data_IF_120300613928
#
_entry.id   IF_120300613928
#
_cell.length_a   1.000
_cell.length_b   1.000
_cell.length_c   1.000
_cell.angle_alpha   90.00
_cell.angle_beta   90.00
_cell.angle_gamma   90.00
#
_symmetry.space_group_name_H-M   'P 1'
#
loop_
_entity.id
_entity.type
_entity.pdbx_description
1 polymer ?
#
# COMPACT_ATOMS: atom_id res chain seq x y z
N UNK A 1 -2.89 -11.52 -10.08
CA UNK A 1 -3.68 -10.72 -10.67
C UNK A 1 -3.76 -9.42 -10.63
N UNK A 2 -4.49 -8.55 -10.59
CA UNK A 2 -4.73 -7.38 -10.73
C UNK A 2 -5.16 -6.07 -11.75
N UNK A 3 -5.89 -5.23 -11.04
CA UNK A 3 -6.11 -4.31 -12.29
C UNK A 3 -5.74 -3.56 -13.35
N UNK A 4 -6.39 -3.93 -14.98
CA UNK A 4 -5.09 -2.79 -15.86
C UNK A 4 -5.47 -0.92 -15.34
N UNK A 5 -4.87 -1.05 -14.68
CA UNK A 5 -4.50 0.42 -14.39
C UNK A 5 -4.22 1.45 -15.40
N UNK A 6 -4.25 2.48 -15.66
CA UNK A 6 -3.77 3.68 -16.58
C UNK A 6 -2.22 3.97 -16.45
N UNK A 7 -2.20 4.01 -15.19
CA UNK A 7 -0.56 4.04 -14.84
C UNK A 7 0.28 3.09 -15.12
N UNK A 8 -0.13 1.56 -16.02
CA UNK A 8 0.77 1.13 -16.10
C UNK A 8 1.96 1.33 -17.07
N UNK A 9 2.70 1.38 -17.16
CA UNK A 9 3.82 2.41 -18.63
C UNK A 9 3.43 1.57 -19.56
N UNK A 10 3.20 1.99 -20.82
CA UNK A 10 3.01 1.73 -22.09
C UNK A 10 4.15 0.34 -22.48
N UNK A 11 5.51 0.65 -21.80
CA UNK A 11 6.01 -0.62 -22.03
C UNK A 11 5.61 -1.75 -21.82
N UNK A 12 4.64 -2.12 -20.61
CA UNK A 12 4.35 -3.09 -20.67
C UNK A 12 2.91 -3.57 -21.12
N UNK A 13 2.30 -2.41 -21.47
CA UNK A 13 0.70 -2.26 -22.09
C UNK A 13 1.02 -2.89 -23.34
N UNK A 14 2.20 -2.42 -24.05
CA UNK A 14 1.85 -2.34 -25.65
C UNK A 14 2.63 -4.05 -25.98
N UNK A 15 2.69 -5.23 -24.68
CA UNK A 15 3.25 -6.36 -24.83
C UNK A 15 2.51 -7.03 -24.23
N UNK A 16 1.10 -6.79 -23.83
CA UNK A 16 0.07 -7.52 -22.90
C UNK A 16 -0.53 -8.58 -24.14
N UNK A 17 -0.23 -9.78 -23.69
CA UNK A 17 -1.24 -11.25 -24.52
C UNK A 17 -2.66 -11.07 -23.88
N UNK A 18 -3.55 -10.67 -24.94
CA UNK A 18 -4.72 -11.29 -24.98
C UNK A 18 -5.28 -12.59 -24.76
N UNK A 19 -6.08 -13.14 -23.19
CA UNK A 19 -6.39 -14.33 -22.97
C UNK A 19 -7.64 -14.72 -22.98
N UNK A 20 -8.56 -13.78 -22.67
CA UNK A 20 -9.97 -14.79 -23.06
C UNK A 20 -10.69 -12.70 -22.60
N UNK A 21 -12.30 -12.92 -22.97
CA UNK A 21 -13.12 -12.23 -22.90
C UNK A 21 -14.23 -12.78 -22.06
N UNK A 22 -15.33 -12.71 -21.43
CA UNK A 22 -16.42 -13.07 -20.51
C UNK A 22 -16.91 -11.90 -20.04
N UNK A 23 -18.34 -12.51 -19.31
CA UNK A 23 -18.98 -11.30 -18.61
C UNK A 23 -18.82 -11.90 -16.81
N UNK A 24 -19.36 -10.51 -16.06
CA UNK A 24 -20.11 -10.83 -14.87
C UNK A 24 -21.11 -9.68 -14.37
N UNK A 25 -21.97 -10.34 -13.36
CA UNK A 25 -23.14 -9.93 -13.08
C UNK A 25 -22.71 -9.00 -12.21
N UNK A 26 -23.16 -7.45 -12.76
CA UNK A 26 -22.64 -6.31 -11.52
C UNK A 26 -23.91 -5.59 -11.63
N UNK A 27 -24.83 -5.46 -10.52
CA UNK A 27 -25.95 -4.46 -10.46
C UNK A 27 -27.11 -5.20 -11.43
N UNK A 28 -26.89 -6.53 -11.10
CA UNK A 28 -27.86 -7.19 -12.26
C UNK A 28 -28.18 -6.61 -13.66
N UNK A 29 -26.31 -6.47 -14.04
CA UNK A 29 -26.25 -5.97 -15.51
C UNK A 29 -25.52 -7.24 -15.66
N UNK A 30 -24.66 -7.60 -16.87
CA UNK A 30 -24.13 -8.26 -17.63
C UNK A 30 -22.96 -7.33 -18.11
N UNK A 31 -21.51 -7.08 -17.25
CA UNK A 31 -20.56 -6.27 -17.71
C UNK A 31 -19.24 -7.01 -18.52
N UNK A 32 -18.41 -6.45 -19.40
CA UNK A 32 -17.60 -7.36 -20.01
C UNK A 32 -16.82 -7.35 -19.09
N UNK A 33 -15.45 -8.23 -19.42
CA UNK A 33 -14.31 -8.77 -18.92
C UNK A 33 -13.14 -8.96 -19.50
N UNK A 34 -12.20 -8.24 -20.29
CA UNK A 34 -10.94 -9.15 -20.63
C UNK A 34 -9.27 -9.07 -20.15
N UNK A 35 -9.17 -10.11 -20.32
CA UNK A 35 -8.26 -10.71 -19.25
C UNK A 35 -6.79 -10.66 -20.34
N UNK A 36 -6.04 -9.86 -19.59
CA UNK A 36 -4.44 -9.96 -20.42
C UNK A 36 -3.14 -10.64 -19.36
N UNK A 37 -2.29 -10.94 -20.25
CA UNK A 37 -0.96 -11.64 -19.23
C UNK A 37 0.09 -10.69 -20.15
N UNK A 38 0.96 -11.23 -19.17
CA UNK A 38 2.55 -10.99 -19.12
C UNK A 38 3.33 -11.64 -18.52
N UNK A 39 4.36 -12.52 -18.86
CA UNK A 39 5.39 -13.31 -17.75
C UNK A 39 6.32 -12.37 -17.71
N UNK A 40 6.65 -11.41 -16.72
CA UNK A 40 7.97 -10.77 -15.93
C UNK A 40 8.53 -12.12 -14.82
N UNK A 41 9.98 -11.89 -15.32
CA UNK A 41 10.56 -12.77 -14.30
C UNK A 41 10.60 -14.09 -13.70
N UNK A 42 9.76 -14.50 -14.62
CA UNK A 42 8.89 -15.59 -14.37
C UNK A 42 7.90 -16.11 -13.50
N UNK A 43 7.29 -14.49 -13.46
CA UNK A 43 5.74 -14.32 -12.79
C UNK A 43 4.98 -14.06 -13.84
N UNK A 44 4.05 -15.24 -14.16
CA UNK A 44 2.86 -14.75 -14.92
C UNK A 44 1.61 -13.65 -14.02
N UNK A 45 1.50 -11.96 -14.59
CA UNK A 45 0.66 -11.22 -14.56
C UNK A 45 -0.47 -11.07 -15.64
N UNK A 46 -1.73 -11.53 -14.36
CA UNK A 46 -2.68 -11.35 -14.90
C UNK A 46 -3.69 -9.95 -15.01
N UNK A 47 -4.02 -8.73 -15.95
CA UNK A 47 -4.66 -7.90 -15.89
C UNK A 47 -5.91 -8.18 -16.41
N UNK A 48 -6.98 -7.17 -15.41
CA UNK A 48 -8.35 -7.17 -15.10
C UNK A 48 -8.57 -6.07 -15.81
N UNK A 49 -8.85 -6.06 -17.42
CA UNK A 49 -9.10 -4.83 -18.37
C UNK A 49 -10.70 -4.63 -18.30
N UNK A 50 -11.12 -2.73 -17.67
CA UNK A 50 -12.05 -2.45 -17.95
C UNK A 50 -12.15 -0.98 -17.75
N UNK A 51 -12.44 -0.39 -18.88
CA UNK A 51 -11.93 1.05 -19.24
C UNK A 51 -12.68 1.89 -18.32
N UNK A 52 -13.81 2.37 -17.83
CA UNK A 52 -14.81 3.14 -16.73
C UNK A 52 -13.86 2.95 -15.35
N UNK A 53 -14.05 1.51 -14.97
CA UNK A 53 -13.57 1.62 -13.89
C UNK A 53 -11.92 1.69 -13.14
N UNK A 54 -11.04 1.26 -14.30
CA UNK A 54 -9.66 1.10 -13.86
C UNK A 54 -8.66 1.89 -14.93
N UNK A 55 -9.10 2.69 -15.84
CA UNK A 55 -8.68 3.72 -16.49
C UNK A 55 -9.08 5.24 -16.18
N UNK A 56 -8.42 4.95 -14.91
CA UNK A 56 -8.62 6.57 -14.10
C UNK A 56 -7.17 7.23 -13.46
N UNK A 57 -7.46 8.59 -13.21
CA UNK A 57 -6.13 8.94 -12.89
C UNK A 57 -5.26 8.13 -10.95
N UNK A 58 -6.59 7.87 -10.36
CA UNK A 58 -6.15 7.46 -9.16
C UNK A 58 -6.71 5.89 -8.90
N UNK A 59 -5.92 5.34 -8.13
CA UNK A 59 -6.39 3.77 -8.01
C UNK A 59 -7.21 3.53 -7.20
N UNK A 60 -7.84 4.44 -6.13
CA UNK A 60 -9.13 4.29 -5.34
C UNK A 60 -9.09 5.56 -5.37
N UNK A 61 -10.10 5.66 -4.17
CA UNK A 61 -10.45 6.77 -3.65
C UNK A 61 -11.83 7.50 -4.21
N UNK A 62 -12.92 6.75 -4.87
CA UNK A 62 -14.07 7.20 -5.67
C UNK A 62 -15.14 6.39 -5.57
N UNK A 63 -16.39 7.20 -5.33
CA UNK A 63 -17.37 6.77 -4.81
C UNK A 63 -17.96 5.51 -5.13
N UNK A 64 -17.21 4.96 -6.21
CA UNK A 64 -17.89 3.82 -6.72
C UNK A 64 -16.83 2.81 -6.34
N UNK A 65 -15.88 3.19 -5.55
CA UNK A 65 -15.00 1.72 -5.55
C UNK A 65 -15.46 0.31 -4.74
N UNK A 66 -16.78 0.38 -4.34
CA UNK A 66 -17.15 -0.66 -3.84
C UNK A 66 -17.61 -1.83 -5.36
N UNK A 67 -18.22 -0.59 -5.93
CA UNK A 67 -18.62 -1.53 -7.16
C UNK A 67 -17.43 -2.00 -8.22
N UNK A 68 -16.18 -1.37 -8.62
CA UNK A 68 -15.32 -1.48 -8.96
C UNK A 68 -14.23 -2.85 -8.81
N UNK A 69 -14.18 -2.76 -7.54
CA UNK A 69 -13.51 -3.76 -6.68
C UNK A 69 -14.29 -5.02 -6.65
N UNK A 70 -15.72 -4.68 -6.33
CA UNK A 70 -16.73 -6.11 -6.29
C UNK A 70 -16.76 -6.96 -8.13
N UNK A 71 -16.48 -5.98 -8.92
CA UNK A 71 -16.76 -6.41 -10.01
C UNK A 71 -14.63 -6.92 -10.46
N UNK A 72 -14.32 -6.60 -9.89
CA UNK A 72 -12.70 -7.16 -9.95
C UNK A 72 -12.49 -8.41 -9.21
N UNK A 73 -12.99 -8.29 -8.01
CA UNK A 73 -12.91 -10.31 -7.42
C UNK A 73 -14.18 -10.79 -8.07
N UNK A 74 -15.41 -10.35 -9.01
CA UNK A 74 -16.10 -11.72 -9.30
C UNK A 74 -15.34 -11.76 -10.92
N UNK A 75 -14.56 -11.21 -11.38
CA UNK A 75 -13.82 -10.77 -12.75
C UNK A 75 -12.73 -12.18 -12.48
N UNK A 76 -12.30 -12.21 -11.05
CA UNK A 76 -11.01 -12.70 -10.35
C UNK A 76 -11.57 -14.17 -10.58
N UNK A 77 -12.67 -14.31 -9.66
CA UNK A 77 -13.22 -15.71 -9.77
C UNK A 77 -13.82 -16.96 -10.80
N UNK A 78 -14.27 -16.11 -12.02
CA UNK A 78 -14.57 -16.54 -13.06
C UNK A 78 -14.04 -16.65 -14.21
N UNK A 79 -12.46 -15.87 -14.61
CA UNK A 79 -11.00 -16.23 -15.00
C UNK A 79 -10.72 -17.25 -14.64
N UNK A 80 -10.62 -17.71 -13.14
CA UNK A 80 -10.20 -19.27 -13.00
C UNK A 80 -11.18 -20.24 -14.00
N UNK A 81 -12.39 -20.28 -14.15
CA UNK A 81 -12.78 -21.19 -15.01
C UNK A 81 -12.80 -20.70 -16.37
N UNK A 82 -12.64 -19.40 -16.88
CA UNK A 82 -12.34 -19.49 -18.39
C UNK A 82 -11.22 -19.40 -18.81
N UNK A 83 -10.31 -19.74 -18.23
CA UNK A 83 -8.75 -19.93 -18.17
C UNK A 83 -8.43 -21.67 -17.53
N UNK A 84 -9.21 -22.26 -17.71
CA UNK A 84 -9.22 -23.70 -16.53
C UNK A 84 -7.77 -23.42 -15.80
N UNK A 85 -7.89 -22.64 -14.74
CA UNK A 85 -6.26 -21.77 -14.27
C UNK A 85 -6.47 -22.51 -12.40
N UNK A 86 -6.38 -23.29 -12.15
CA UNK A 86 -6.95 -23.97 -10.73
C UNK A 86 -5.55 -23.91 -9.82
N UNK A 87 -5.00 -22.60 -9.28
CA UNK A 87 -4.01 -22.26 -7.82
C UNK A 87 -4.35 -23.50 -6.54
N UNK A 88 -3.50 -23.99 -6.11
CA UNK A 88 -3.87 -24.37 -4.94
C UNK A 88 -3.89 -23.22 -3.67
N UNK A 89 -3.71 -22.36 -3.84
CA UNK A 89 -3.94 -21.29 -2.73
C UNK A 89 -4.04 -19.60 -3.94
N UNK A 90 -4.69 -18.89 -3.17
CA UNK A 90 -5.40 -17.72 -3.61
C UNK A 90 -4.73 -16.84 -2.47
N UNK A 91 -3.62 -16.10 -2.62
CA UNK A 91 -3.43 -14.63 -1.49
C UNK A 91 -3.93 -13.57 -2.12
N UNK A 92 -5.23 -12.93 -1.12
CA UNK A 92 -5.45 -11.84 -1.38
C UNK A 92 -5.01 -10.82 -0.14
N UNK A 93 -4.99 -9.34 -0.96
CA UNK A 93 -4.55 -8.30 0.02
C UNK A 93 -5.46 -7.01 0.14
N UNK A 94 -5.36 -6.71 0.77
CA UNK A 94 -6.40 -5.83 1.51
C UNK A 94 -8.32 -5.89 1.03
N UNK A 95 -9.10 -4.83 1.56
CA UNK A 95 -10.58 -4.59 1.14
C UNK A 95 -10.70 -5.41 -0.06
N UNK A 96 -9.64 -4.36 -1.17
CA UNK A 96 -9.78 -4.71 -3.02
C UNK A 96 -10.40 -6.53 -2.95
N UNK A 97 -9.89 -7.87 -2.18
CA UNK A 97 -9.54 -8.48 -2.92
C UNK A 97 -10.59 -9.76 -1.56
N UNK A 98 -10.98 -8.78 -0.30
CA UNK A 98 -11.53 -8.99 0.59
C UNK A 98 -12.72 -10.07 0.67
N UNK A 99 -13.53 -10.46 -0.34
CA UNK A 99 -14.91 -10.80 -0.55
C UNK A 99 -14.69 -12.04 -1.12
N UNK A 100 -13.49 -12.34 -2.08
CA UNK A 100 -13.05 -13.49 -2.63
C UNK A 100 -13.13 -14.43 -1.67
N UNK A 101 -12.41 -15.06 -1.15
CA UNK A 101 -12.71 -16.15 0.05
C UNK A 101 -14.39 -16.59 0.25
N UNK A 102 -15.10 -15.68 0.83
CA UNK A 102 -16.71 -15.60 1.15
C UNK A 102 -17.30 -15.83 -0.42
N UNK A 103 -17.08 -14.97 -1.46
CA UNK A 103 -17.69 -15.47 -2.47
C UNK A 103 -17.63 -16.83 -2.98
N UNK A 104 -16.04 -17.83 -3.15
CA UNK A 104 -16.03 -18.86 -3.44
C UNK A 104 -16.52 -20.01 -2.80
N UNK A 105 -16.29 -19.65 -1.22
CA UNK A 105 -17.27 -20.93 -0.25
C UNK A 105 -18.53 -20.77 -0.08
N UNK A 106 -19.42 -19.69 -0.42
CA UNK A 106 -20.46 -19.62 -0.69
C UNK A 106 -21.37 -19.94 -1.25
N UNK A 107 -21.04 -19.71 -3.06
CA UNK A 107 -21.45 -19.65 -4.22
C UNK A 107 -20.93 -20.83 -4.74
N UNK A 108 -19.72 -21.58 -4.71
CA UNK A 108 -18.52 -22.13 -5.58
C UNK A 108 -18.49 -23.40 -5.00
N UNK A 109 -19.17 -23.75 -3.48
CA UNK A 109 -18.73 -25.33 -3.10
C UNK A 109 -19.06 -26.46 -2.90
N UNK A 110 -20.11 -26.07 -4.40
CA UNK A 110 -20.63 -27.71 -4.58
C UNK A 110 -18.94 -27.99 -5.93
N UNK A 111 -18.12 -27.29 -6.52
CA UNK A 111 -17.15 -27.92 -7.38
C UNK A 111 -16.02 -28.15 -7.09
N UNK A 112 -15.67 -29.69 -7.03
CA UNK A 112 -14.70 -29.68 -5.91
C UNK A 112 -13.21 -28.65 -6.36
N UNK A 113 -13.41 -28.46 -7.49
CA UNK A 113 -12.27 -27.63 -8.21
C UNK A 113 -12.02 -26.19 -7.21
N UNK A 114 -13.37 -25.61 -6.98
CA UNK A 114 -12.60 -24.17 -6.12
C UNK A 114 -12.45 -24.80 -4.58
N UNK A 115 -13.36 -25.90 -4.43
CA UNK A 115 -13.42 -26.55 -3.35
C UNK A 115 -12.24 -26.87 -2.42
N UNK A 116 -11.32 -27.06 -3.54
CA UNK A 116 -9.48 -27.66 -3.38
C UNK A 116 -8.82 -25.62 -2.87
N UNK A 117 -9.02 -24.93 -3.19
CA UNK A 117 -8.31 -23.65 -3.69
C UNK A 117 -8.33 -23.55 -1.42
N UNK A 118 -6.86 -23.13 -1.59
CA UNK A 118 -6.54 -22.22 0.16
C UNK A 118 -6.38 -21.01 0.02
N UNK A 119 -7.22 -20.05 0.99
CA UNK A 119 -7.03 -18.83 0.87
C UNK A 119 -6.39 -18.28 2.09
N UNK A 120 -5.35 -17.39 1.43
CA UNK A 120 -4.13 -16.52 2.47
C UNK A 120 -4.86 -15.28 2.62
N UNK A 121 -5.31 -14.37 3.30
CA UNK A 121 -5.66 -12.97 3.37
C UNK A 121 -4.22 -12.04 4.29
N UNK A 122 -3.61 -10.96 3.26
CA UNK A 122 -2.80 -10.40 4.46
C UNK A 122 -3.72 -8.89 4.18
N UNK A 123 -3.61 -8.43 5.98
CA UNK A 123 -4.08 -7.09 5.88
C UNK A 123 -2.61 -6.06 5.86
N UNK A 124 -2.84 -4.98 5.07
CA UNK A 124 -1.74 -4.03 5.25
C UNK A 124 -1.95 -3.05 6.23
N UNK A 125 -2.88 -2.25 6.26
CA UNK A 125 -3.50 -1.63 7.25
C UNK A 125 -5.16 -1.60 7.31
N UNK A 126 -4.97 -1.45 8.72
CA UNK A 126 -6.64 -1.66 9.28
C UNK A 126 -7.52 -0.35 9.14
N UNK A 127 -6.77 0.78 8.89
CA UNK A 127 -7.86 2.12 8.74
C UNK A 127 -8.37 1.82 7.29
N UNK A 128 -8.40 1.14 6.21
CA UNK A 128 -8.60 0.80 5.18
C UNK A 128 -9.40 -0.51 4.81
N UNK A 129 -11.26 -0.45 5.22
CA UNK A 129 -11.47 -1.66 5.23
C UNK A 129 -12.33 -2.19 4.43
N UNK A 130 -12.80 -1.04 3.39
CA UNK A 130 -13.57 -1.29 2.18
C UNK A 130 -15.09 -1.45 2.94
N UNK A 131 -15.21 -0.30 3.32
CA UNK A 131 -16.99 0.03 4.24
C UNK A 131 -18.16 -0.16 2.96
N UNK A 132 -19.17 -0.65 2.93
CA UNK A 132 -20.11 -0.33 1.44
C UNK A 132 -21.42 -0.50 2.36
N UNK A 133 -22.21 0.06 1.61
CA UNK A 133 -23.85 -0.31 1.88
C UNK A 133 -24.20 -1.70 1.96
N UNK A 134 -24.85 -2.28 2.62
CA UNK A 134 -25.96 -3.65 2.59
C UNK A 134 -26.35 -4.04 1.11
N UNK A 135 -26.87 -2.97 -0.03
CA UNK A 135 -27.19 -3.21 -0.96
C UNK A 135 -25.66 -4.13 -1.93
N UNK A 136 -25.09 -3.90 -1.60
CA UNK A 136 -23.93 -4.40 -2.02
C UNK A 136 -23.84 -5.86 -2.22
N UNK A 137 -23.82 -6.49 -0.94
CA UNK A 137 -23.89 -7.88 -0.98
C UNK A 137 -24.84 -8.50 -2.03
N UNK A 138 -26.25 -8.05 -2.27
CA UNK A 138 -26.71 -8.87 -3.56
C UNK A 138 -26.41 -8.27 -4.95
N UNK A 139 -26.68 -6.69 -5.32
CA UNK A 139 -26.75 -6.16 -6.50
C UNK A 139 -25.01 -6.61 -7.03
N UNK A 140 -24.00 -6.21 -6.61
CA UNK A 140 -23.22 -5.74 -6.70
C UNK A 140 -21.83 -7.89 -6.75
N UNK A 141 -22.02 -8.35 -5.27
CA UNK A 141 -21.28 -9.38 -4.97
C UNK A 141 -22.00 -10.78 -5.47
N UNK A 142 -24.22 -10.44 -5.91
CA UNK A 142 -24.41 -11.73 -5.63
C UNK A 142 -24.55 -12.84 -4.70
N UNK A 143 -24.30 -12.32 -3.71
CA UNK A 143 -24.31 -12.99 -2.39
C UNK A 143 -25.62 -12.63 -1.61
N UNK A 144 -26.13 -13.74 -0.64
CA UNK A 144 -27.18 -13.96 -0.06
C UNK A 144 -27.38 -13.55 1.60
N UNK A 145 -28.55 -12.59 1.51
CA UNK A 145 -28.90 -11.53 2.66
C UNK A 145 -28.47 -12.13 4.03
N UNK A 146 -28.23 -13.50 4.29
CA UNK A 146 -28.22 -14.22 5.49
C UNK A 146 -26.61 -13.80 6.01
N UNK A 147 -26.07 -13.61 5.16
CA UNK A 147 -24.82 -13.19 5.68
C UNK A 147 -24.18 -12.16 6.02
N UNK A 148 -25.20 -11.29 5.96
CA UNK A 148 -25.89 -9.79 6.92
C UNK A 148 -26.07 -10.18 7.78
N UNK A 149 -27.12 -10.96 7.92
CA UNK A 149 -28.14 -11.34 9.33
C UNK A 149 -27.21 -12.11 10.68
N UNK A 150 -26.61 -13.36 9.75
CA UNK A 150 -25.60 -13.65 10.42
C UNK A 150 -24.00 -13.30 11.02
N UNK A 151 -24.11 -11.82 10.36
CA UNK A 151 -23.12 -10.96 11.37
C UNK A 151 -21.77 -11.30 10.56
N UNK A 152 -21.94 -12.05 9.62
CA UNK A 152 -20.19 -12.40 8.65
C UNK A 152 -19.47 -11.76 8.18
N UNK A 153 -20.32 -10.51 7.39
CA UNK A 153 -20.02 -9.38 6.46
C UNK A 153 -20.34 -8.03 6.95
N UNK A 154 -21.50 -8.47 8.01
CA UNK A 154 -21.76 -6.91 8.59
C UNK A 154 -21.12 -5.98 9.32
N UNK A 155 -21.27 -4.58 9.06
CA UNK A 155 -20.29 -3.90 9.67
C UNK A 155 -20.53 -2.40 9.92
N UNK A 156 -21.03 -1.68 10.78
CA UNK A 156 -21.45 -0.40 10.82
C UNK A 156 -22.39 -0.02 10.05
N UNK A 157 -23.74 -0.95 9.89
CA UNK A 157 -24.81 -0.27 9.16
C UNK A 157 -24.48 -1.13 7.77
N UNK A 158 -23.63 -1.68 7.43
CA UNK A 158 -23.31 -2.04 5.73
C UNK A 158 -22.50 -3.02 6.08
N UNK A 159 -21.52 -3.75 4.96
CA UNK A 159 -20.61 -4.82 5.35
C UNK A 159 -19.30 -3.79 4.98
N UNK A 160 -18.07 -5.42 5.38
CA UNK A 160 -16.82 -4.80 5.34
C UNK A 160 -16.61 -5.84 4.56
N UNK A 161 -15.48 -5.42 3.36
CA UNK A 161 -14.64 -6.32 2.76
C UNK A 161 -13.64 -7.34 3.48
N UNK A 162 -12.75 -5.98 4.37
CA UNK A 162 -12.00 -7.01 4.96
C UNK A 162 -12.99 -7.69 6.09
N UNK A 163 -13.64 -7.25 7.05
CA UNK A 163 -14.00 -8.26 7.87
C UNK A 163 -14.45 -9.28 7.06
N UNK A 164 -15.04 -9.92 5.57
CA UNK A 164 -15.10 -10.68 5.26
C UNK A 164 -14.25 -11.63 4.95
N UNK A 165 -12.49 -11.13 4.29
CA UNK A 165 -11.65 -11.67 3.88
C UNK A 165 -10.45 -12.34 5.12
N UNK A 166 -10.90 -11.63 6.41
CA UNK A 166 -10.51 -12.01 7.72
C UNK A 166 -11.65 -13.27 8.27
N UNK A 167 -12.64 -13.46 8.01
CA UNK A 167 -13.27 -14.61 8.41
C UNK A 167 -13.33 -15.64 8.09
N UNK A 168 -13.21 -15.52 6.19
CA UNK A 168 -13.61 -16.69 5.41
C UNK A 168 -11.81 -17.03 4.71
N UNK A 169 -11.08 -16.54 4.82
CA UNK A 169 -9.99 -17.03 4.84
C UNK A 169 -9.10 -18.13 5.64
N UNK A 170 -8.54 -18.79 5.02
CA UNK A 170 -7.85 -20.03 5.99
C UNK A 170 -6.82 -19.54 6.57
N UNK A 171 -5.62 -19.03 6.32
CA UNK A 171 -4.95 -17.80 7.26
C UNK A 171 -4.99 -16.75 7.19
N UNK A 172 -4.87 -15.94 8.03
CA UNK A 172 -4.95 -14.35 7.92
C UNK A 172 -2.97 -13.92 8.08
N UNK A 173 -2.82 -12.91 7.68
CA UNK A 173 -1.09 -12.63 7.62
C UNK A 173 -1.52 -10.89 7.81
N UNK A 174 -0.80 -10.56 8.38
CA UNK A 174 -0.34 -8.61 8.40
C UNK A 174 1.52 -8.61 8.14
N UNK A 175 1.99 -7.41 8.33
CA UNK A 175 2.77 -6.70 7.72
C UNK A 175 3.73 -6.54 9.02
N UNK A 176 3.59 -7.17 10.21
CA UNK A 176 4.77 -6.83 11.30
C UNK A 176 4.49 -7.98 12.22
N UNK A 177 5.45 -8.74 13.28
CA UNK A 177 5.03 -9.53 14.10
C UNK A 177 4.19 -8.61 15.45
N UNK A 178 4.87 -7.41 15.27
CA UNK A 178 4.38 -6.15 16.20
C UNK A 178 3.06 -5.84 16.00
N UNK A 179 2.48 -5.06 14.88
CA UNK A 179 1.71 -5.01 14.73
C UNK A 179 0.16 -5.95 14.48
N UNK A 180 0.30 -7.59 14.26
CA UNK A 180 -0.36 -8.77 14.33
C UNK A 180 -0.64 -8.45 15.67
N UNK A 181 0.14 -8.03 16.90
CA UNK A 181 -0.65 -8.25 18.00
C UNK A 181 -1.19 -6.42 18.54
N UNK A 182 -0.80 -5.43 17.88
CA UNK A 182 -1.51 -4.14 18.19
C UNK A 182 -3.17 -3.99 17.35
N UNK A 183 -3.07 -4.73 16.34
CA UNK A 183 -4.30 -5.05 15.81
C UNK A 183 -5.82 -5.86 16.66
N UNK A 184 -5.14 -6.48 17.52
CA UNK A 184 -6.18 -7.01 18.53
C UNK A 184 -6.20 -6.34 19.60
N UNK A 185 -6.02 -5.19 19.78
CA UNK A 185 -6.67 -3.95 20.55
C UNK A 185 -7.29 -3.01 20.15
N UNK A 186 -7.99 -2.63 21.00
CA UNK A 186 -9.27 -1.35 20.30
C UNK A 186 -8.76 -0.43 19.68
N UNK A 187 -7.28 0.13 20.80
CA UNK A 187 -6.53 0.99 19.78
C UNK A 187 -6.05 0.88 18.66
N UNK A 188 -6.25 0.12 17.84
CA UNK A 188 -5.53 0.03 16.75
C UNK A 188 -6.18 -1.16 15.93
N UNK A 189 -7.63 -1.88 16.31
CA UNK A 189 -7.96 -3.13 15.59
C UNK A 189 -9.27 -2.28 14.77
N UNK A 190 -9.20 -0.87 14.93
CA UNK A 190 -10.49 -0.06 14.04
C UNK A 190 -11.68 -0.78 14.40
N UNK A 191 -12.39 -1.33 14.98
CA UNK A 191 -13.11 -1.66 15.54
C UNK A 191 -13.90 -3.63 15.00
N UNK A 192 -12.37 -3.64 14.28
CA UNK A 192 -12.43 -5.22 13.82
C UNK A 192 -11.28 -5.85 14.62
N UNK A 193 -11.18 -5.70 16.59
CA UNK A 193 -10.31 -6.68 17.11
C UNK A 193 -11.09 -7.34 17.58
N UNK A 194 -11.83 -7.62 17.92
CA UNK A 194 -13.24 -9.03 18.22
C UNK A 194 -13.16 -10.05 17.33
N UNK A 195 -13.05 -9.82 15.91
CA UNK A 195 -13.14 -10.41 14.91
C UNK A 195 -11.59 -10.80 14.80
N UNK A 196 -10.88 -10.18 14.65
CA UNK A 196 -9.29 -10.46 14.73
C UNK A 196 -8.92 -11.48 16.05
N UNK A 197 -9.28 -10.88 17.12
CA UNK A 197 -9.64 -11.86 18.32
C UNK A 197 -10.14 -13.73 18.16
N UNK A 198 -10.76 -13.50 17.43
CA UNK A 198 -11.25 -14.68 16.87
C UNK A 198 -10.80 -15.83 15.99
N UNK A 199 -10.00 -15.34 15.32
CA UNK A 199 -8.69 -15.73 14.16
C UNK A 199 -7.32 -15.32 15.22
N UNK A 200 -7.13 -15.83 16.10
CA UNK A 200 -5.19 -14.52 16.55
C UNK A 200 -5.01 -16.03 16.26
N UNK A 201 -4.81 -17.50 16.19
CA UNK A 201 -4.34 -18.31 16.02
C UNK A 201 -3.92 -18.92 14.62
N UNK A 202 -4.59 -18.17 13.90
CA UNK A 202 -4.06 -18.49 12.79
C UNK A 202 -3.58 -17.07 11.62
N UNK A 203 -3.91 -15.95 12.53
CA UNK A 203 -3.17 -14.13 12.34
C UNK A 203 -1.29 -14.20 12.31
N UNK A 204 -1.00 -14.21 11.79
CA UNK A 204 0.73 -14.07 11.63
C UNK A 204 0.91 -12.53 11.22
N UNK A 205 2.29 -12.26 11.74
CA UNK A 205 2.86 -11.14 11.52
C UNK A 205 4.21 -11.55 10.39
N UNK A 206 4.36 -10.91 9.32
CA UNK A 206 4.90 -11.13 8.53
C UNK A 206 6.19 -9.57 7.96
N UNK A 207 6.80 -9.64 7.83
CA UNK A 207 7.64 -8.36 8.39
C UNK A 207 7.75 -7.90 6.24
N UNK A 208 7.75 -7.17 5.67
CA UNK A 208 7.70 -7.04 4.24
C UNK A 208 9.42 -6.71 4.22
N UNK A 209 9.72 -7.30 2.84
CA UNK A 209 10.58 -7.34 2.42
C UNK A 209 10.71 -5.70 1.47
N UNK A 210 11.93 -5.67 1.29
CA UNK A 210 12.68 -4.13 -0.19
C UNK A 210 13.14 -4.57 -0.81
N UNK A 211 13.39 -4.08 -2.06
CA UNK A 211 13.87 -4.57 -3.29
C UNK A 211 15.50 -4.12 -2.87
N UNK A 212 16.18 -4.87 -3.05
CA UNK A 212 18.17 -4.90 -2.14
C UNK A 212 18.56 -4.74 -3.82
N UNK A 213 17.66 -4.82 -5.15
CA UNK A 213 18.29 -4.29 -6.48
C UNK A 213 18.50 -2.90 -6.64
N UNK A 214 17.48 -2.16 -5.92
CA UNK A 214 16.72 -0.75 -6.04
C UNK A 214 17.28 -0.01 -5.10
N UNK A 215 17.20 -0.82 -3.86
CA UNK A 215 17.64 -0.36 -2.34
C UNK A 215 18.60 -0.84 -2.18
N UNK A 216 19.98 -0.26 -3.19
CA UNK A 216 21.38 -0.72 -2.76
C UNK A 216 22.24 0.58 -3.01
N UNK A 217 22.86 0.98 -2.26
CA UNK A 217 23.72 2.08 -1.81
C UNK A 217 24.93 2.01 -2.92
N UNK A 218 25.88 0.54 -3.23
CA UNK A 218 26.71 0.75 -3.98
C UNK A 218 26.47 0.44 -5.35
N UNK A 219 25.62 0.34 -5.75
CA UNK A 219 24.40 0.32 -7.17
C UNK A 219 23.67 1.35 -7.54
N UNK A 220 23.36 2.28 -6.51
CA UNK A 220 22.13 3.34 -6.87
C UNK A 220 22.37 3.84 -8.12
N UNK A 221 21.99 4.46 -8.96
CA UNK A 221 22.12 5.09 -10.02
C UNK A 221 22.06 6.84 -9.65
N UNK A 222 20.97 6.66 -8.62
CA UNK A 222 20.07 7.94 -8.31
C UNK A 222 21.03 8.77 -7.82
N UNK A 223 22.48 7.86 -7.32
CA UNK A 223 23.89 8.32 -5.83
C UNK A 223 24.43 9.50 -6.54
N UNK A 224 24.86 10.41 -5.96
CA UNK A 224 25.97 11.57 -6.18
C UNK A 224 27.24 10.98 -5.98
N UNK A 225 27.32 9.94 -5.24
CA UNK A 225 28.55 9.27 -4.81
C UNK A 225 27.52 7.86 -3.72
N UNK A 226 27.96 6.73 -4.62
CA UNK A 226 27.84 5.59 -3.97
C UNK A 226 28.84 4.71 -3.37
N UNK A 227 28.06 4.28 -2.37
CA UNK A 227 28.92 3.59 -0.86
C UNK A 227 28.50 2.31 -0.81
N UNK A 228 29.34 1.45 0.01
CA UNK A 228 29.07 0.71 1.13
C UNK A 228 29.01 0.18 2.54
N UNK A 229 29.11 -0.88 3.22
CA UNK A 229 29.60 -0.26 4.71
C UNK A 229 31.07 -0.02 5.12
N UNK A 230 31.95 -0.15 4.16
CA UNK A 230 33.65 0.49 4.39
C UNK A 230 33.53 1.63 4.14
N UNK A 231 33.07 2.41 3.20
CA UNK A 231 33.01 3.79 2.47
C UNK A 231 32.17 4.72 2.72
N UNK A 232 30.96 4.09 3.86
CA UNK A 232 29.50 5.65 3.78
C UNK A 232 30.26 6.50 4.72
N UNK A 233 30.88 6.51 5.86
CA UNK A 233 31.48 7.72 6.73
C UNK A 233 31.62 9.03 5.53
N UNK A 234 32.23 8.58 4.45
CA UNK A 234 32.77 9.42 3.41
C UNK A 234 31.87 9.76 2.42
N UNK A 235 31.76 9.12 1.85
CA UNK A 235 30.57 9.03 0.83
C UNK A 235 28.89 9.58 1.41
N UNK A 236 28.65 9.41 2.30
CA UNK A 236 27.31 9.67 2.31
C UNK A 236 27.54 11.56 3.09
N UNK A 237 28.42 11.93 3.34
CA UNK A 237 29.03 13.36 3.29
C UNK A 237 28.84 14.24 1.87
N UNK A 238 29.23 13.54 0.65
CA UNK A 238 29.36 14.16 -0.52
C UNK A 238 27.72 14.18 -0.98
N UNK A 239 27.16 12.93 -0.36
CA UNK A 239 25.29 12.67 -0.70
C UNK A 239 24.65 14.16 -0.29
N UNK A 240 25.40 14.15 1.29
CA UNK A 240 24.54 15.42 1.49
C UNK A 240 24.91 16.72 0.98
N UNK A 241 26.16 16.30 0.73
CA UNK A 241 26.67 18.61 -0.13
C UNK A 241 25.94 18.88 -0.90
N UNK A 242 25.86 17.67 -2.15
CA UNK A 242 25.30 17.39 -3.04
C UNK A 242 23.42 17.78 -2.67
N UNK A 243 22.79 17.05 -2.17
CA UNK A 243 21.58 17.50 -2.11
C UNK A 243 21.46 18.57 -1.04
N UNK A 244 21.86 18.89 -0.44
CA UNK A 244 21.97 20.61 0.10
C UNK A 244 21.93 21.95 -0.98
N UNK A 245 23.10 21.45 -2.03
CA UNK A 245 23.45 22.46 -3.12
C UNK A 245 22.22 22.62 -3.83
N UNK A 246 21.34 20.95 -4.53
CA UNK A 246 20.34 20.83 -5.37
C UNK A 246 19.40 21.76 -4.71
N UNK A 247 18.70 21.54 -3.44
CA UNK A 247 17.91 21.95 -2.61
C UNK A 247 18.01 23.43 -2.35
N UNK A 248 18.86 24.09 -2.56
CA UNK A 248 18.93 25.43 -1.78
C UNK A 248 19.48 25.93 -0.76
N UNK A 249 19.99 24.57 0.33
CA UNK A 249 20.03 24.25 1.72
C UNK A 249 21.53 24.87 1.67
N UNK A 250 22.11 25.43 3.01
CA UNK A 250 23.14 25.98 3.44
C UNK A 250 24.09 24.84 3.42
N UNK A 251 25.03 25.01 2.34
CA UNK A 251 26.24 23.93 2.41
C UNK A 251 26.89 23.63 3.92
N UNK A 252 26.47 23.18 4.92
CA UNK A 252 27.03 22.33 6.07
C UNK A 252 27.50 20.63 6.11
N UNK A 253 28.46 20.35 6.01
CA UNK A 253 28.08 18.61 6.00
C UNK A 253 28.86 18.61 7.51
N UNK A 254 28.45 19.18 8.66
CA UNK A 254 28.32 19.16 9.90
C UNK A 254 26.68 19.38 10.53
N UNK A 255 25.91 20.55 9.92
CA UNK A 255 24.58 19.83 10.10
C UNK A 255 23.98 19.09 9.78
N UNK A 256 23.16 18.66 11.09
CA UNK A 256 22.56 17.22 11.08
C UNK A 256 21.46 17.27 10.26
N UNK A 257 21.69 16.16 9.06
CA UNK A 257 20.24 16.77 7.97
C UNK A 257 19.50 15.34 8.82
N UNK A 258 17.99 15.48 8.71
CA UNK A 258 16.85 15.00 9.01
C UNK A 258 15.90 14.60 7.53
N UNK A 259 15.71 13.22 7.38
CA UNK A 259 14.61 13.32 6.22
C UNK A 259 13.43 12.59 6.50
N UNK A 260 12.96 12.83 5.57
CA UNK A 260 11.08 12.58 5.82
C UNK A 260 10.54 12.48 4.67
N UNK A 261 9.98 11.11 4.09
CA UNK A 261 9.79 10.47 2.60
C UNK A 261 8.72 9.70 3.17
N UNK A 262 7.23 10.63 3.44
CA UNK A 262 6.13 9.62 3.79
C UNK A 262 4.88 10.86 2.47
N UNK A 263 3.62 9.71 2.69
CA UNK A 263 2.15 10.36 2.75
C UNK A 263 2.28 11.03 3.77
N UNK A 264 1.66 12.53 3.19
CA UNK A 264 1.56 13.89 4.20
C UNK A 264 0.12 13.41 4.69
N UNK A 265 -0.10 12.82 5.80
CA UNK A 265 -1.58 12.47 6.83
C UNK A 265 -1.23 12.60 8.26
N UNK A 266 -2.49 12.66 8.97
CA UNK A 266 -2.80 12.32 10.02
C UNK A 266 -1.86 11.11 10.91
N UNK A 267 -2.06 9.86 10.28
CA UNK A 267 -1.29 8.74 10.63
C UNK A 267 -0.10 8.85 10.65
N UNK A 268 0.93 9.95 10.27
CA UNK A 268 2.15 10.14 10.16
C UNK A 268 2.74 11.08 11.07
N UNK A 269 1.96 11.53 12.26
CA UNK A 269 2.00 12.45 12.99
C UNK A 269 2.99 13.47 13.15
N UNK A 270 2.62 14.31 11.96
CA UNK A 270 3.48 15.50 11.33
C UNK A 270 2.41 16.89 12.26
N UNK A 271 1.81 16.62 13.29
CA UNK A 271 1.30 17.86 14.16
C UNK A 271 2.98 17.73 15.46
N UNK A 272 2.77 16.63 15.73
CA UNK A 272 4.79 16.82 16.34
C UNK A 272 5.61 17.50 15.85
N UNK A 273 5.76 17.27 14.96
CA UNK A 273 7.20 17.82 13.90
C UNK A 273 6.33 19.62 13.77
N UNK A 274 5.29 19.60 13.57
CA UNK A 274 4.94 21.21 13.65
C UNK A 274 4.85 21.71 14.84
N UNK A 275 4.73 21.59 16.22
CA UNK A 275 4.86 21.66 17.52
C UNK A 275 6.14 22.32 17.46
N UNK A 276 7.23 21.43 17.20
CA UNK A 276 8.79 21.15 17.35
C UNK A 276 9.66 22.12 16.76
N UNK A 277 9.50 22.30 15.30
CA UNK A 277 10.19 22.98 14.21
C UNK A 277 10.93 24.36 14.55
N UNK A 278 9.99 24.89 14.90
CA UNK A 278 10.40 26.31 15.85
C UNK A 278 11.99 26.08 16.34
N UNK A 279 11.99 24.86 17.37
CA UNK A 279 12.93 24.85 18.35
C UNK A 279 14.26 23.62 17.63
N UNK A 280 13.94 23.19 16.92
CA UNK A 280 14.73 22.11 16.02
C UNK A 280 15.48 23.27 15.04
N UNK A 281 14.61 24.43 14.37
CA UNK A 281 15.53 25.14 13.41
C UNK A 281 16.29 26.08 14.03
N UNK A 282 16.48 26.57 15.18
CA UNK A 282 17.36 26.90 15.95
C UNK A 282 18.89 26.29 16.41
N UNK A 283 18.93 24.93 16.44
CA UNK A 283 19.95 24.49 16.24
C UNK A 283 20.81 24.18 14.51
N UNK A 284 22.22 23.65 14.56
CA UNK A 284 22.33 23.05 13.33
C UNK A 284 21.73 21.85 12.84
N UNK A 285 20.45 22.32 12.40
CA UNK A 285 19.89 20.74 11.97
C UNK A 285 19.11 21.35 10.73
N UNK A 286 19.35 20.38 9.41
CA UNK A 286 18.54 20.92 8.13
C UNK A 286 17.51 19.69 8.24
N UNK A 287 16.35 20.06 7.92
CA UNK A 287 15.01 18.89 6.91
C UNK A 287 14.76 19.06 5.74
N UNK A 288 14.35 17.95 5.02
CA UNK A 288 14.24 17.92 3.49
C UNK A 288 12.57 16.77 4.01
N UNK A 289 11.43 17.46 3.23
CA UNK A 289 10.89 16.44 3.30
C UNK A 289 10.05 15.92 2.24
N UNK A 290 9.64 14.75 1.69
CA UNK A 290 9.32 14.33 0.37
C UNK A 290 7.97 14.01 0.80
N UNK A 291 6.72 14.50 -0.33
CA UNK A 291 5.81 13.54 -0.39
C UNK A 291 4.64 14.64 -0.39
N UNK A 292 3.33 13.95 -0.73
CA UNK A 292 1.92 14.44 -0.59
C UNK A 292 1.25 13.76 -0.17
N UNK A 293 -0.46 15.13 0.22
CA UNK A 293 -1.35 14.11 1.27
C UNK A 293 -2.17 15.28 1.43
N UNK A 294 -2.34 15.49 2.72
CA UNK A 294 -3.34 16.57 3.34
C UNK A 294 -2.86 17.79 2.82
N UNK A 295 -3.64 18.97 2.49
CA UNK A 295 -3.30 20.11 2.11
C UNK A 295 -2.91 20.51 3.21
N UNK A 296 -3.34 20.89 4.48
CA UNK A 296 -2.91 20.85 5.67
C UNK A 296 -1.59 20.91 5.69
N UNK A 297 -0.40 19.83 5.90
CA UNK A 297 0.28 19.19 6.13
C UNK A 297 1.47 19.92 4.59
N UNK A 298 1.11 19.63 3.80
CA UNK A 298 1.68 20.35 2.22
C UNK A 298 1.84 21.48 2.67
N UNK A 299 0.67 22.57 3.34
CA UNK A 299 0.73 23.86 3.63
C UNK A 299 2.03 24.01 4.68
N UNK A 300 1.88 23.45 6.15
CA UNK A 300 2.87 23.20 6.98
C UNK A 300 4.38 22.88 6.58
N UNK A 301 4.87 22.46 5.73
CA UNK A 301 6.01 21.94 5.47
C UNK A 301 6.47 23.36 4.04
N UNK A 302 5.45 23.69 3.39
CA UNK A 302 5.94 25.14 2.21
C UNK A 302 6.38 26.67 3.02
N UNK A 303 5.28 26.39 4.51
CA UNK A 303 5.45 27.26 5.45
C UNK A 303 6.82 27.29 6.06
N UNK A 304 7.50 25.93 6.77
CA UNK A 304 8.76 25.87 7.28
C UNK A 304 9.68 26.17 6.15
N UNK A 305 9.66 25.99 5.15
CA UNK A 305 10.54 25.84 3.69
C UNK A 305 10.87 27.35 3.92
N UNK A 306 9.72 28.17 3.52
CA UNK A 306 10.02 29.78 3.35
C UNK A 306 10.51 30.69 4.81
N UNK A 307 9.96 30.02 6.11
CA UNK A 307 10.45 30.36 7.15
C UNK A 307 11.83 30.61 7.53
N UNK A 308 12.49 29.36 6.70
CA UNK A 308 13.94 28.68 7.92
C UNK A 308 14.36 28.13 6.56
N UNK A 309 14.57 29.47 4.97
CA UNK A 309 15.24 29.05 3.75
C UNK A 309 16.60 28.73 4.34
N UNK A 310 17.27 27.48 3.34
CA UNK A 310 18.19 27.51 3.76
C UNK A 310 18.59 26.10 4.84
N UNK A 311 17.77 25.82 5.54
CA UNK A 311 17.54 24.64 6.83
C UNK A 311 16.39 23.94 6.38
N UNK A 312 15.66 24.47 5.94
CA UNK A 312 14.37 23.67 5.88
C UNK A 312 14.06 23.23 3.98
N UNK A 313 13.91 22.32 3.31
CA UNK A 313 13.00 21.90 2.55
C UNK A 313 12.04 21.05 2.25
N UNK A 314 10.63 21.55 0.97
CA UNK A 314 9.60 21.12 1.07
C UNK A 314 9.74 20.90 -0.12
N UNK A 315 9.40 19.18 -0.71
CA UNK A 315 9.35 18.55 -1.84
C UNK A 315 7.92 17.56 -1.42
N UNK A 316 6.94 19.18 -2.36
CA UNK A 316 5.74 18.63 -2.16
C UNK A 316 5.31 17.94 -3.78
N UNK A 317 5.80 16.63 -3.80
CA UNK A 317 5.25 15.62 -4.96
C UNK A 317 6.01 14.38 -4.93
N UNK A 318 5.62 13.23 -5.55
CA UNK A 318 6.25 12.04 -5.80
C UNK A 318 7.60 12.13 -6.56
N UNK A 319 8.27 11.47 -6.03
CA UNK A 319 9.49 11.02 -6.21
C UNK A 319 10.39 9.75 -5.97
N UNK A 320 10.67 8.64 -6.50
CA UNK A 320 11.30 8.21 -6.23
C UNK A 320 13.02 8.23 -5.83
N UNK A 321 13.17 8.98 -6.76
CA UNK A 321 14.84 9.10 -7.36
C UNK A 321 14.72 10.13 -6.00
N UNK A 322 14.34 11.21 -5.96
CA UNK A 322 14.39 12.23 -4.92
C UNK A 322 14.43 10.93 -3.06
N UNK A 323 13.37 10.17 -3.15
CA UNK A 323 13.37 9.55 -1.94
C UNK A 323 14.57 8.94 -1.62
N UNK A 324 15.34 8.28 -2.72
CA UNK A 324 16.58 7.69 -2.56
C UNK A 324 18.28 8.62 -2.16
N UNK A 325 17.92 9.61 -2.97
CA UNK A 325 18.79 10.38 -2.44
C UNK A 325 18.85 10.90 -0.81
N UNK A 326 17.30 11.66 -0.89
CA UNK A 326 17.05 11.94 0.92
C UNK A 326 17.53 10.50 2.24
N UNK A 327 17.25 9.37 1.63
CA UNK A 327 17.94 8.25 2.39
C UNK A 327 19.24 8.07 2.47
N UNK A 328 20.06 8.55 1.59
CA UNK A 328 21.45 8.47 1.05
C UNK A 328 22.44 9.72 2.06
N UNK A 329 22.04 10.68 1.89
CA UNK A 329 22.16 11.75 2.13
C UNK A 329 21.65 12.45 3.67
N UNK A 330 20.94 11.84 4.36
CA UNK A 330 20.51 12.37 5.87
C UNK A 330 21.38 11.34 6.65
N UNK A 331 21.30 12.05 8.17
CA UNK A 331 21.63 11.57 9.17
C UNK A 331 20.97 10.54 10.29
N UNK A 332 19.83 11.07 10.07
CA UNK A 332 18.47 10.85 10.65
C UNK A 332 17.23 10.83 9.36
N UNK A 333 16.40 9.70 10.62
CA UNK A 333 15.34 9.76 9.52
C UNK A 333 14.11 9.66 10.54
N UNK A 334 13.26 10.10 10.29
CA UNK A 334 12.20 10.87 11.01
C UNK A 334 10.56 10.40 10.45
N UNK A 335 10.23 9.91 11.48
CA UNK A 335 8.68 8.82 11.31
C UNK A 335 7.83 8.69 12.64
N UNK A 336 7.73 9.86 12.76
CA UNK A 336 6.95 9.88 13.70
C UNK A 336 4.97 9.83 14.62
N UNK A 337 4.84 8.16 13.32
CA UNK A 337 3.43 8.17 13.20
C UNK A 337 2.88 7.16 14.34
N UNK A 338 1.65 7.92 14.44
CA UNK A 338 0.68 7.00 15.45
C UNK A 338 0.64 5.93 15.41
N UNK A 339 0.82 5.19 14.32
CA UNK A 339 1.06 3.81 14.42
C UNK A 339 1.62 3.40 12.82
N UNK A 340 2.20 2.40 12.69
CA UNK A 340 3.06 2.09 11.58
C UNK A 340 2.85 0.47 11.16
N UNK A 341 1.85 0.32 10.40
CA UNK A 341 2.20 -1.24 10.05
C UNK A 341 3.25 -2.25 9.59
N UNK A 342 4.60 -1.45 8.97
CA UNK A 342 4.95 -1.94 8.43
C UNK A 342 6.99 -0.84 8.66
N UNK A 343 6.43 0.37 8.22
CA UNK A 343 7.45 0.90 8.23
C UNK A 343 8.67 0.73 6.98
N UNK A 344 8.02 0.44 5.57
CA UNK A 344 9.11 0.34 4.54
C UNK A 344 9.85 1.45 4.22
N UNK A 345 9.66 2.73 4.69
CA UNK A 345 10.69 3.81 4.62
C UNK A 345 12.04 3.82 5.63
N UNK A 346 11.22 3.64 7.06
CA UNK A 346 12.61 3.13 7.92
C UNK A 346 13.27 1.94 7.28
N UNK A 347 12.70 0.47 7.23
CA UNK A 347 13.46 -0.47 6.36
C UNK A 347 14.35 0.22 5.43
N UNK A 348 13.90 1.04 4.34
CA UNK A 348 14.43 1.72 3.13
C UNK A 348 16.18 2.76 3.72
N UNK A 349 15.67 3.23 4.76
CA UNK A 349 16.53 4.59 5.44
C UNK A 349 17.94 3.66 5.74
N UNK A 350 17.37 2.30 6.48
CA UNK A 350 18.43 1.65 7.51
C UNK A 350 19.56 0.91 6.70
N UNK A 351 18.92 0.94 5.43
CA UNK A 351 19.54 0.14 4.07
C UNK A 351 20.31 1.46 3.53
N UNK A 352 20.18 2.29 3.70
CA UNK A 352 21.12 3.09 3.38
C UNK A 352 22.16 4.07 4.34
N UNK A 353 21.81 3.28 5.94
CA UNK A 353 22.71 3.58 6.84
C UNK A 353 22.31 4.50 7.66
N UNK A 354 21.14 5.26 7.43
CA UNK A 354 20.51 6.50 7.90
C UNK A 354 19.27 6.22 8.96
N UNK A 355 19.73 6.39 10.24
CA UNK A 355 19.11 5.89 11.22
C UNK A 355 17.64 6.66 11.78
#
# INVERSE_FOLDING_TARGET
VMPLYKKISDKYYNELHFDCEYSVSINYHEVPVRVFSKVVDNVCFFFIQHQGYFERDSLYGYKDDGERFGYFQKAVIEMLNQLNYWPNIIHCHDWHTGMIPCMVKETHDADPRYRAIRFVYTIHNMAYQGNFGPEMLDSCLGLPYYLLDNGNVRFDGGISFMKSGILYADKVTTVSPTYAQEILSPQYGEHLEAVLNMRKYDLWGIVNGIDYNDFNPETDINLSARYNATTFRKEKVKNKIQLQKDLGLEQDPKAMMIGIVSRLTDQKGFDLIAYIMDELCQDSVQIVALGTGDERYENMFRHFDWKYHGKVSAQIYYDESMSHRIYAASDAFLMPSLFEPCGLSQLMSLRYGTL
#
